data_IF_355385488702
#
_entry.id   IF_355385488702
#
_cell.length_a   1.000
_cell.length_b   1.000
_cell.length_c   1.000
_cell.angle_alpha   90.00
_cell.angle_beta   90.00
_cell.angle_gamma   90.00
#
_symmetry.space_group_name_H-M   'P 1'
#
loop_
_entity.id
_entity.type
_entity.pdbx_description
1 polymer ?
#
# COMPACT_ATOMS: atom_id res chain seq x y z
N UNK A 1 -17.18 6.54 -17.93
CA UNK A 1 -15.69 7.47 -18.27
C UNK A 1 -16.55 8.54 -19.40
N UNK A 2 -16.79 7.44 -20.97
CA UNK A 2 -17.59 8.27 -21.80
C UNK A 2 -18.81 9.07 -21.17
N UNK A 3 -19.45 8.76 -20.15
CA UNK A 3 -20.52 9.93 -19.53
C UNK A 3 -20.36 10.57 -18.84
N UNK A 4 -19.06 10.92 -18.61
CA UNK A 4 -18.49 12.06 -17.74
C UNK A 4 -18.05 11.64 -16.18
N UNK A 5 -18.36 10.68 -16.15
CA UNK A 5 -18.34 10.10 -14.73
C UNK A 5 -16.53 9.75 -14.09
N UNK A 6 -16.12 10.25 -13.20
CA UNK A 6 -14.82 9.95 -12.57
C UNK A 6 -14.70 8.48 -12.13
N UNK A 7 -14.14 7.10 -12.75
CA UNK A 7 -14.21 5.98 -12.72
C UNK A 7 -13.07 5.27 -11.29
N UNK A 8 -13.46 5.06 -10.25
CA UNK A 8 -12.17 4.23 -9.30
C UNK A 8 -13.08 2.82 -9.31
N UNK A 9 -12.63 2.11 -10.30
CA UNK A 9 -12.99 0.83 -10.47
C UNK A 9 -11.79 -0.41 -9.13
N UNK A 10 -12.91 -0.61 -8.30
CA UNK A 10 -12.77 -1.96 -7.74
C UNK A 10 -12.19 -3.29 -8.50
N UNK A 11 -11.23 -3.74 -8.40
CA UNK A 11 -10.98 -5.28 -8.76
C UNK A 11 -10.40 -6.56 -8.38
N UNK A 12 -10.24 -7.31 -8.43
CA UNK A 12 -9.48 -8.14 -8.01
C UNK A 12 -8.05 -8.06 -8.10
N UNK A 13 -6.95 -8.58 -7.62
CA UNK A 13 -5.55 -7.61 -8.02
C UNK A 13 -5.03 -8.69 -9.34
N UNK A 14 -5.76 -7.67 -10.51
CA UNK A 14 -5.23 -8.47 -11.78
C UNK A 14 -4.59 -7.67 -12.87
N UNK A 15 -3.04 -7.82 -12.43
CA UNK A 15 -2.22 -6.87 -13.43
C UNK A 15 -2.88 -6.26 -14.86
N UNK A 16 -3.50 -7.64 -15.38
CA UNK A 16 -3.62 -7.23 -17.09
C UNK A 16 -5.34 -6.84 -17.44
N UNK A 17 -6.10 -7.16 -16.08
CA UNK A 17 -7.78 -6.02 -16.13
C UNK A 17 -6.94 -4.99 -15.48
N UNK A 18 -6.12 -4.25 -14.33
CA UNK A 18 -5.21 -2.84 -13.98
C UNK A 18 -4.82 -2.09 -15.64
N UNK A 19 -4.63 -2.93 -16.30
CA UNK A 19 -4.32 -2.16 -17.37
C UNK A 19 -5.27 -1.80 -18.40
N UNK A 20 -5.69 -2.28 -18.64
CA UNK A 20 -6.74 -2.30 -19.49
C UNK A 20 -7.90 -1.46 -19.21
N UNK A 21 -8.13 -1.11 -17.97
CA UNK A 21 -9.09 0.02 -17.18
C UNK A 21 -8.19 1.39 -17.37
N UNK A 22 -6.91 1.41 -17.24
CA UNK A 22 -6.16 2.43 -17.49
C UNK A 22 -6.20 3.02 -19.13
N UNK A 23 -6.23 1.98 -19.89
CA UNK A 23 -6.33 2.04 -21.19
C UNK A 23 -8.01 2.99 -21.81
N UNK A 24 -8.76 2.45 -20.87
CA UNK A 24 -10.42 3.13 -21.10
C UNK A 24 -10.48 4.67 -20.47
N UNK A 25 -9.18 4.60 -19.49
CA UNK A 25 -8.89 6.30 -19.15
C UNK A 25 -9.64 6.41 -17.74
N UNK A 26 -10.13 4.96 -16.54
CA UNK A 26 -10.14 5.30 -15.42
C UNK A 26 -9.33 6.35 -14.74
N UNK A 27 -9.46 6.90 -13.33
CA UNK A 27 -8.99 7.37 -12.74
C UNK A 27 -8.19 7.11 -12.00
N UNK A 28 -8.35 6.00 -11.27
CA UNK A 28 -7.61 4.90 -10.45
C UNK A 28 -7.27 3.32 -10.74
N UNK A 29 -7.11 2.49 -10.23
CA UNK A 29 -6.93 1.22 -10.10
C UNK A 29 -7.16 1.19 -8.49
N UNK A 30 -7.96 -0.22 -8.44
CA UNK A 30 -8.10 -0.31 -6.66
C UNK A 30 -8.47 -1.97 -6.91
N UNK A 31 -6.93 -2.66 -6.86
CA UNK A 31 -6.91 -3.86 -6.71
C UNK A 31 -7.42 -3.85 -5.08
N UNK A 32 -8.15 -5.28 -4.68
CA UNK A 32 -8.26 -6.09 -3.41
C UNK A 32 -7.10 -6.43 -2.50
N UNK A 33 -6.57 -6.56 -1.83
CA UNK A 33 -5.72 -6.96 -0.42
C UNK A 33 -6.53 -8.41 -0.48
N UNK A 34 -7.18 -8.56 0.10
CA UNK A 34 -7.93 -9.92 0.30
C UNK A 34 -9.58 -9.45 0.26
N UNK A 35 -10.42 -10.86 -0.13
CA UNK A 35 -11.61 -10.46 -0.06
C UNK A 35 -12.38 -9.44 1.04
N UNK A 36 -13.26 -8.50 0.75
CA UNK A 36 -13.93 -7.64 1.59
C UNK A 36 -14.46 -8.27 2.60
N UNK A 37 -14.31 -7.76 3.99
CA UNK A 37 -14.72 -7.90 5.80
C UNK A 37 -13.72 -8.98 5.79
N UNK A 38 -13.01 -9.35 5.18
CA UNK A 38 -11.76 -10.73 5.37
C UNK A 38 -10.52 -10.23 6.95
N UNK A 39 -10.47 -9.31 6.95
CA UNK A 39 -9.40 -8.29 7.68
C UNK A 39 -8.24 -9.10 7.32
N UNK A 40 -7.90 -9.85 6.50
CA UNK A 40 -7.03 -10.45 6.03
C UNK A 40 -5.60 -9.94 6.14
N UNK A 41 -5.30 -8.73 5.63
CA UNK A 41 -4.60 -7.82 4.81
C UNK A 41 -4.11 -8.40 3.14
N UNK A 42 -2.50 -8.41 2.84
CA UNK A 42 -2.44 -8.10 1.34
C UNK A 42 -2.11 -9.81 0.93
N UNK A 43 -3.07 -10.72 0.91
CA UNK A 43 -3.08 -11.74 0.47
C UNK A 43 -2.51 -11.66 -1.04
N UNK A 44 -2.50 -10.71 -2.01
CA UNK A 44 -2.45 -10.46 -3.04
C UNK A 44 -1.00 -9.38 -3.36
N UNK A 45 -0.51 -9.64 -2.34
CA UNK A 45 0.72 -8.80 -2.83
C UNK A 45 1.82 -8.76 -3.60
N UNK A 46 1.92 -10.16 -4.36
CA UNK A 46 3.00 -9.84 -5.33
C UNK A 46 1.95 -9.58 -6.65
N UNK A 47 0.80 -9.75 -6.38
CA UNK A 47 0.21 -8.51 -7.78
C UNK A 47 -0.07 -7.47 -7.75
N UNK A 48 -0.44 -6.90 -6.33
CA UNK A 48 -0.55 -5.70 -6.50
C UNK A 48 1.04 -5.03 -6.73
N UNK A 49 1.80 -5.34 -6.16
CA UNK A 49 3.75 -4.75 -6.55
C UNK A 49 3.52 -4.77 -7.97
N UNK A 50 3.07 -5.61 -9.02
CA UNK A 50 2.68 -5.93 -10.89
C UNK A 50 2.17 -4.71 -10.77
N UNK A 51 1.09 -4.59 -10.21
CA UNK A 51 0.43 -3.27 -10.91
C UNK A 51 1.11 -2.22 -10.19
N UNK A 52 1.28 -1.63 -9.04
CA UNK A 52 1.88 -0.55 -8.81
C UNK A 52 3.13 0.18 -9.74
N UNK A 53 4.37 -1.16 -9.85
CA UNK A 53 5.23 -1.02 -10.69
C UNK A 53 4.24 -0.65 -12.19
N UNK A 54 3.82 -0.78 -12.92
CA UNK A 54 2.76 -0.91 -14.13
C UNK A 54 1.96 0.40 -14.47
N UNK A 55 1.46 0.96 -13.48
CA UNK A 55 0.36 1.79 -13.16
C UNK A 55 0.91 3.44 -13.60
N UNK A 56 -0.48 4.08 -14.46
CA UNK A 56 0.44 5.13 -14.69
C UNK A 56 -0.80 6.03 -14.28
N UNK A 57 -1.59 5.50 -13.37
CA UNK A 57 -2.53 6.16 -12.66
C UNK A 57 -2.28 5.91 -11.05
N UNK A 58 -2.85 6.47 -10.13
CA UNK A 58 -3.30 6.14 -8.68
C UNK A 58 -3.56 4.80 -8.90
N UNK A 59 -2.98 4.15 -7.84
CA UNK A 59 -2.91 2.74 -7.09
C UNK A 59 -3.59 2.60 -5.64
N UNK A 60 -5.04 2.53 -5.63
CA UNK A 60 -5.53 2.40 -4.25
C UNK A 60 -6.20 1.42 -3.89
N UNK A 61 -5.30 0.66 -2.96
CA UNK A 61 -5.17 -1.11 -2.48
C UNK A 61 -6.44 -0.50 -1.68
N UNK A 62 -7.86 -1.69 -2.24
CA UNK A 62 -9.22 -1.66 -1.22
C UNK A 62 -9.42 -2.95 -0.97
N UNK A 63 -10.08 -3.13 0.21
CA UNK A 63 -10.71 -4.40 1.15
C UNK A 63 -9.34 -5.59 1.35
N UNK A 64 -9.61 -5.81 2.81
CA UNK A 64 -8.98 -6.77 3.27
C UNK A 64 -8.12 -6.13 4.42
N UNK A 65 -8.17 -4.76 4.57
CA UNK A 65 -7.11 -4.33 5.31
C UNK A 65 -7.82 -4.00 6.93
N UNK A 66 -7.27 -5.02 7.54
CA UNK A 66 -7.56 -5.36 8.55
C UNK A 66 -7.10 -4.59 10.38
N UNK A 67 -5.86 -4.33 9.70
CA UNK A 67 -4.94 -4.00 10.46
C UNK A 67 -4.12 -2.39 10.41
N UNK A 68 -3.68 -1.56 11.16
CA UNK A 68 -2.89 -0.17 10.08
C UNK A 68 -1.80 -0.57 9.57
N UNK A 69 -1.10 -2.02 10.30
CA UNK A 69 0.22 -2.41 9.60
C UNK A 69 -0.39 -3.16 8.39
N UNK A 70 -1.12 -3.49 7.72
CA UNK A 70 -1.31 -3.59 6.30
C UNK A 70 -1.80 -2.55 5.62
N UNK A 71 -2.07 -1.42 6.52
CA UNK A 71 -1.94 -0.04 5.83
C UNK A 71 -0.75 0.52 5.36
N UNK A 72 -0.01 0.18 6.22
CA UNK A 72 1.71 1.06 6.24
C UNK A 72 2.35 -0.15 5.15
N UNK A 73 2.33 -1.52 5.06
CA UNK A 73 2.72 -2.24 4.35
C UNK A 73 2.34 -1.76 2.58
N UNK A 74 1.09 -1.67 2.66
CA UNK A 74 0.40 -1.10 0.94
C UNK A 74 1.04 0.35 0.83
N UNK A 75 1.27 1.14 1.52
CA UNK A 75 1.68 2.09 1.38
C UNK A 75 3.05 2.26 0.83
N UNK A 76 3.94 1.58 1.78
CA UNK A 76 5.68 1.83 1.57
C UNK A 76 5.69 0.33 0.39
N UNK A 77 5.02 -0.47 0.24
CA UNK A 77 5.14 -1.01 -1.09
C UNK A 77 4.93 -0.13 -2.37
N UNK A 78 4.34 1.45 -2.49
CA UNK A 78 4.09 2.25 -3.57
C UNK A 78 2.83 2.48 -3.82
N UNK A 79 2.10 1.93 -2.70
CA UNK A 79 0.49 2.65 -3.13
C UNK A 79 0.40 3.64 -2.67
N UNK A 80 -0.49 4.33 -3.23
CA UNK A 80 -0.68 5.99 -3.78
C UNK A 80 -2.13 6.13 -2.49
N UNK A 81 -2.88 5.33 -2.65
CA UNK A 81 -3.86 5.49 -0.74
C UNK A 81 -4.46 3.83 -0.82
N UNK A 82 -5.29 3.77 0.30
CA UNK A 82 -5.44 2.95 0.92
C UNK A 82 -7.15 3.04 1.13
N UNK A 83 -8.02 2.19 0.83
CA UNK A 83 -9.54 1.75 1.21
C UNK A 83 -9.80 0.79 2.75
N UNK A 84 -10.24 1.68 3.90
CA UNK A 84 -10.39 1.02 5.01
C UNK A 84 -12.22 1.16 5.73
N UNK A 85 -12.40 -0.12 5.86
CA UNK A 85 -13.90 0.03 6.25
C UNK A 85 -14.18 -0.31 7.35
N UNK A 86 -13.98 -1.86 7.38
CA UNK A 86 -14.63 -2.77 8.45
C UNK A 86 -13.65 -3.29 9.61
N UNK A 87 -12.46 -3.05 9.38
CA UNK A 87 -11.45 -2.84 10.68
C UNK A 87 -11.78 -1.62 11.36
N UNK A 88 -12.15 -0.32 10.84
CA UNK A 88 -12.52 0.69 11.73
C UNK A 88 -14.19 0.00 12.36
N UNK A 89 -15.27 -0.05 11.57
CA UNK A 89 -16.69 -0.24 12.34
C UNK A 89 -16.65 -1.21 12.55
N UNK A 90 -16.04 -2.79 12.49
CA UNK A 90 -15.90 -3.81 13.44
C UNK A 90 -15.03 -3.56 15.17
N UNK A 91 -14.34 -2.61 15.05
CA UNK A 91 -13.11 -2.27 16.01
C UNK A 91 -14.11 -2.18 17.67
N UNK A 92 -13.44 -2.76 18.68
CA UNK A 92 -14.18 -1.93 20.46
C UNK A 92 -14.35 -0.93 20.19
N UNK A 93 -13.55 0.04 19.63
CA UNK A 93 -13.51 1.51 19.55
C UNK A 93 -12.92 1.90 18.49
N UNK A 94 -13.65 2.42 17.48
CA UNK A 94 -14.08 2.99 15.92
C UNK A 94 -13.33 4.14 16.13
N UNK A 95 -13.06 4.68 16.53
CA UNK A 95 -12.65 6.53 17.11
C UNK A 95 -11.09 6.16 17.27
N UNK A 96 -10.66 5.34 18.09
CA UNK A 96 -9.15 5.22 18.58
C UNK A 96 -8.48 4.46 17.17
N UNK A 97 -9.59 3.68 16.75
CA UNK A 97 -9.18 2.08 15.69
C UNK A 97 -8.64 3.35 14.23
N UNK A 98 -9.51 4.58 13.82
CA UNK A 98 -9.66 5.48 12.81
C UNK A 98 -8.49 6.26 12.84
N UNK A 99 -8.00 6.90 14.43
CA UNK A 99 -6.78 7.34 14.19
C UNK A 99 -5.49 6.90 14.68
N UNK A 100 -5.41 5.67 14.82
CA UNK A 100 -4.49 4.70 14.39
C UNK A 100 -4.07 4.77 12.92
N UNK A 101 -5.21 4.12 12.25
CA UNK A 101 -4.91 4.10 11.18
C UNK A 101 -4.55 5.42 10.36
N UNK A 102 -5.21 6.50 10.43
CA UNK A 102 -4.69 7.84 10.13
C UNK A 102 -3.29 8.25 10.64
N UNK A 103 -2.35 7.85 11.70
CA UNK A 103 -1.12 8.00 11.94
C UNK A 103 -0.67 6.73 11.74
N UNK A 104 -0.51 6.11 10.97
CA UNK A 104 -0.04 4.26 10.24
C UNK A 104 0.38 5.24 8.81
N UNK A 105 -1.10 5.74 8.33
CA UNK A 105 -1.08 6.37 6.66
C UNK A 105 0.11 7.61 6.83
N UNK A 106 0.09 8.35 7.45
CA UNK A 106 0.97 9.69 7.91
C UNK A 106 2.09 9.47 7.93
N UNK A 107 2.39 8.12 8.62
CA UNK A 107 4.20 7.47 9.46
C UNK A 107 4.61 6.94 7.87
N UNK A 108 3.93 5.66 7.45
CA UNK A 108 4.15 5.22 6.01
C UNK A 108 4.27 6.30 4.52
N UNK A 109 3.53 7.14 4.84
CA UNK A 109 3.88 8.03 3.60
C UNK A 109 5.16 8.89 3.90
N UNK A 110 5.38 9.31 5.01
CA UNK A 110 6.65 9.66 5.50
C UNK A 110 8.44 8.88 5.04
N UNK A 111 8.22 7.64 5.74
CA UNK A 111 8.79 6.68 5.10
C UNK A 111 8.80 6.46 3.86
N UNK A 112 7.86 6.06 2.89
CA UNK A 112 8.49 5.95 1.67
C UNK A 112 9.20 7.38 1.09
N UNK A 113 8.37 8.58 1.53
CA UNK A 113 8.99 9.95 1.15
C UNK A 113 10.30 10.02 1.14
N UNK A 114 10.59 9.58 2.29
CA UNK A 114 12.61 9.63 3.35
C UNK A 114 13.29 8.51 2.14
N UNK A 115 12.73 7.24 1.57
CA UNK A 115 13.34 6.36 0.80
C UNK A 115 13.60 4.95 1.47
N UNK A 116 12.86 4.03 1.56
CA UNK A 116 13.40 3.06 2.55
C UNK A 116 14.07 2.15 1.78
N UNK A 117 15.30 2.02 2.68
CA UNK A 117 16.55 0.81 2.36
C UNK A 117 16.18 0.19 1.90
N UNK A 118 16.99 -0.35 0.93
CA UNK A 118 16.89 -1.98 -0.19
C UNK A 118 16.68 -3.36 0.58
N UNK A 119 16.19 -4.15 0.75
CA UNK A 119 16.51 -5.35 1.13
C UNK A 119 17.70 -6.44 0.65
N UNK A 120 18.36 -6.67 1.71
CA UNK A 120 19.52 -7.32 1.49
C UNK A 120 19.60 -8.88 1.48
N UNK A 121 20.03 -9.57 1.31
CA UNK A 121 19.98 -11.35 1.55
C UNK A 121 21.39 -11.48 2.27
N UNK A 122 22.16 -10.18 2.46
CA UNK A 122 22.63 -10.31 3.63
C UNK A 122 23.51 -9.35 4.58
N UNK A 123 24.03 -9.41 5.78
CA UNK A 123 24.39 -8.17 6.51
C UNK A 123 25.23 -7.51 5.84
N UNK A 124 24.57 -5.72 5.95
CA UNK A 124 25.68 -5.11 5.25
C UNK A 124 25.93 -3.86 6.90
N UNK A 125 27.18 -3.62 6.77
CA UNK A 125 27.57 -2.93 7.96
C UNK A 125 26.89 -1.47 7.74
N UNK A 126 26.32 -0.60 8.24
CA UNK A 126 26.08 0.88 7.95
C UNK A 126 26.87 2.01 8.72
N UNK A 127 27.68 1.30 9.94
CA UNK A 127 28.68 2.01 10.38
C UNK A 127 30.25 1.83 10.29
N UNK A 128 30.82 3.40 9.79
CA UNK A 128 32.31 3.01 9.29
C UNK A 128 32.85 2.85 10.50
N UNK A 129 32.92 1.13 10.20
CA UNK A 129 34.14 0.62 11.42
C UNK A 129 35.81 1.23 10.78
N UNK A 130 35.48 1.54 9.56
CA UNK A 130 37.50 1.93 9.03
C UNK A 130 37.83 3.68 10.28
N UNK A 131 36.95 4.09 11.03
CA UNK A 131 37.21 5.22 11.80
C UNK A 131 37.35 4.86 12.73
N UNK A 132 37.59 3.73 13.66
CA UNK A 132 37.26 3.78 14.89
C UNK A 132 38.94 2.59 14.70
N UNK A 133 39.58 2.28 13.28
CA UNK A 133 40.96 1.53 13.81
C UNK A 133 42.26 2.72 13.12
N UNK A 134 41.41 3.56 12.49
CA UNK A 134 42.37 4.95 12.44
C UNK A 134 43.28 5.21 13.52
N UNK A 135 42.45 5.32 14.79
CA UNK A 135 43.17 6.26 16.00
C UNK A 135 44.05 5.53 17.06
N UNK A 136 44.67 4.39 16.46
CA UNK A 136 45.48 3.25 17.23
C UNK A 136 47.05 2.98 16.88
#
# INVERSE_FOLDING_TARGET
VKEGFTVLPYINADPVLARRLQDVGTATVMPLGSPIGSNRGLETRAQIEIIIKQATVPVVVDAGIGAPSHAAEALEMGADAVLVNTAIAAAEDPVRMARAFKATVEAAREAREAGLPIQLDHAATTSPLAVFLKSA
#
